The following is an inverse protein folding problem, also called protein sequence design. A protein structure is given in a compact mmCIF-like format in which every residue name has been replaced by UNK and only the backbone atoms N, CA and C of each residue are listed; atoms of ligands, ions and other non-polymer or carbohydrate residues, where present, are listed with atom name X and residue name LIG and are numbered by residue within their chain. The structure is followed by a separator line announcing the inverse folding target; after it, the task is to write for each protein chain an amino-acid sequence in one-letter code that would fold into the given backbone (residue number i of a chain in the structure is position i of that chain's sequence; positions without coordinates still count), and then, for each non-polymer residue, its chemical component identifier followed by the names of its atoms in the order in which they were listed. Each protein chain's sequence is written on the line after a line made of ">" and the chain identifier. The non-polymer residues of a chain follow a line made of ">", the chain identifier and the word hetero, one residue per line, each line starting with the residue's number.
data_IF_744582958589
#
_entry.id   IF_744582958589
#
_cell.length_a   1.000
_cell.length_b   1.000
_cell.length_c   1.000
_cell.angle_alpha   90.00
_cell.angle_beta   90.00
_cell.angle_gamma   90.00
#
_symmetry.space_group_name_H-M   'P 1'
#
loop_
_entity.id
_entity.type
_entity.pdbx_description
1 polymer ?
#
# COMPACT_ATOMS: atom_id res chain seq x y z
N UNK A 1 -40.76 30.03 -3.51
CA UNK A 1 -40.43 28.97 -3.91
C UNK A 1 -38.92 28.59 -4.20
N UNK A 2 -39.16 29.31 -5.43
CA UNK A 2 -37.70 28.85 -6.35
C UNK A 2 -36.24 29.53 -5.67
N UNK A 3 -35.83 30.56 -4.94
CA UNK A 3 -35.00 31.23 -4.41
C UNK A 3 -34.20 30.26 -2.66
N UNK A 4 -35.77 29.45 -2.39
CA UNK A 4 -34.90 28.77 -1.60
C UNK A 4 -34.60 27.39 -1.89
N UNK A 5 -35.39 27.00 -3.11
CA UNK A 5 -34.53 25.96 -3.52
C UNK A 5 -33.18 26.57 -4.31
N UNK A 6 -32.83 27.36 -4.55
CA UNK A 6 -31.90 27.51 -5.31
C UNK A 6 -30.28 27.66 -4.08
N UNK A 7 -30.71 28.61 -3.13
CA UNK A 7 -29.86 28.58 -1.93
C UNK A 7 -29.75 26.82 -1.63
N UNK A 8 -30.93 26.62 -1.52
CA UNK A 8 -30.84 24.58 -0.99
C UNK A 8 -29.39 23.88 -1.35
N UNK A 9 -29.91 24.29 -3.31
CA UNK A 9 -28.89 22.80 -3.94
C UNK A 9 -27.53 23.94 -3.96
N UNK A 10 -27.10 25.09 -3.93
CA UNK A 10 -25.93 25.29 -3.58
C UNK A 10 -25.03 25.38 -1.92
N UNK A 11 -25.54 25.62 -1.42
CA UNK A 11 -25.79 24.54 -0.39
C UNK A 11 -25.34 23.26 -0.02
N UNK A 12 -26.17 22.38 -0.42
CA UNK A 12 -25.79 21.14 -0.72
C UNK A 12 -24.68 20.75 -1.32
N UNK A 13 -24.51 20.97 -2.39
CA UNK A 13 -23.50 21.16 -3.50
C UNK A 13 -22.15 21.36 -2.70
N UNK A 14 -22.37 22.66 -2.08
CA UNK A 14 -20.85 23.06 -1.37
C UNK A 14 -20.33 21.67 -0.34
N UNK A 15 -21.45 21.63 0.44
CA UNK A 15 -21.18 20.63 1.45
C UNK A 15 -20.85 18.95 1.23
N UNK A 16 -20.79 18.94 -0.08
CA UNK A 16 -21.35 17.63 -0.64
C UNK A 16 -19.24 17.65 -1.28
N UNK A 17 -19.13 18.83 -1.78
CA UNK A 17 -18.07 18.89 -2.56
C UNK A 17 -16.86 18.62 -1.34
N UNK A 18 -16.91 20.15 -0.27
CA UNK A 18 -15.81 20.16 0.53
C UNK A 18 -16.23 18.17 1.67
N UNK A 19 -17.34 17.79 1.78
CA UNK A 19 -16.83 16.25 2.28
C UNK A 19 -16.05 15.36 1.42
N UNK A 20 -16.38 15.52 0.01
CA UNK A 20 -15.53 14.66 -0.62
C UNK A 20 -14.20 14.95 -1.04
N UNK A 21 -13.48 16.03 -1.21
CA UNK A 21 -12.32 16.30 -0.89
C UNK A 21 -11.35 16.02 0.16
N UNK A 22 -12.00 16.48 1.55
CA UNK A 22 -11.49 16.30 2.48
C UNK A 22 -11.57 14.67 2.47
N UNK A 23 -12.27 13.97 2.05
CA UNK A 23 -12.25 12.38 2.34
C UNK A 23 -11.11 12.10 1.54
N UNK A 24 -10.66 12.52 0.46
CA UNK A 24 -9.75 12.02 -0.74
C UNK A 24 -8.71 12.40 -0.24
N UNK A 25 -8.27 13.73 0.32
CA UNK A 25 -6.75 14.45 0.83
C UNK A 25 -6.28 14.04 1.72
N UNK A 26 -7.20 13.65 3.05
CA UNK A 26 -6.61 12.87 4.35
C UNK A 26 -6.64 11.82 4.71
N UNK A 27 -6.22 10.97 3.50
CA UNK A 27 -6.12 9.12 3.28
C UNK A 27 -4.71 8.72 3.64
N UNK A 28 -4.27 9.36 4.86
CA UNK A 28 -3.29 8.72 5.75
C UNK A 28 -3.84 8.89 7.02
N UNK A 29 -3.71 7.37 7.44
CA UNK A 29 -4.50 6.99 8.82
C UNK A 29 -3.94 6.56 9.42
N UNK A 30 -3.85 6.25 10.59
CA UNK A 30 -3.00 5.94 11.32
C UNK A 30 -3.66 3.99 11.44
N UNK A 31 -4.69 3.84 10.57
CA UNK A 31 -4.70 2.24 10.68
C UNK A 31 -4.11 1.73 9.42
N UNK A 32 -3.49 3.06 8.01
CA UNK A 32 -2.65 2.85 7.09
C UNK A 32 -1.39 2.08 7.61
N UNK A 33 -0.42 2.67 8.96
CA UNK A 33 0.17 2.73 9.31
C UNK A 33 0.67 1.19 10.24
N UNK A 34 -0.97 0.78 10.66
CA UNK A 34 -0.56 -0.18 11.14
C UNK A 34 -0.64 -1.90 10.16
N UNK A 35 -1.45 -1.47 9.43
CA UNK A 35 -1.18 -2.11 8.00
C UNK A 35 0.23 -2.64 7.89
N UNK A 36 0.80 -1.44 7.44
CA UNK A 36 2.22 -1.61 6.94
C UNK A 36 2.90 -2.81 8.05
N UNK A 37 2.34 -2.39 9.54
CA UNK A 37 3.27 -2.89 10.51
C UNK A 37 3.16 -4.22 10.60
N UNK A 38 1.61 -4.47 9.95
CA UNK A 38 1.37 -6.08 9.72
C UNK A 38 2.15 -6.62 8.82
N UNK A 39 2.45 -5.98 7.55
CA UNK A 39 2.87 -6.60 6.60
C UNK A 39 4.19 -7.05 6.59
N UNK A 40 4.84 -5.98 7.42
CA UNK A 40 6.14 -6.06 7.39
C UNK A 40 6.20 -7.38 8.57
N UNK A 41 5.58 -7.68 9.73
CA UNK A 41 5.92 -8.42 10.47
C UNK A 41 5.59 -9.63 9.67
N UNK A 42 4.40 -9.93 8.14
CA UNK A 42 3.88 -11.09 8.04
C UNK A 42 5.42 -11.73 7.10
N UNK A 43 5.96 -10.50 6.61
CA UNK A 43 7.25 -10.86 5.63
C UNK A 43 8.44 -11.20 6.09
N UNK A 44 8.51 -11.27 7.88
CA UNK A 44 9.44 -10.85 8.67
C UNK A 44 9.02 -12.84 8.89
N UNK A 45 7.88 -13.18 9.39
CA UNK A 45 8.00 -14.36 9.70
C UNK A 45 7.89 -16.12 8.56
N UNK A 46 7.81 -15.21 7.58
CA UNK A 46 8.45 -16.02 6.46
C UNK A 46 10.03 -16.97 6.03
N UNK A 47 10.70 -15.73 6.77
CA UNK A 47 12.11 -16.25 7.31
C UNK A 47 13.23 -15.96 6.45
N UNK A 48 14.61 -16.44 6.22
CA UNK A 48 15.26 -16.40 5.45
C UNK A 48 16.35 -17.15 5.03
N UNK A 49 16.01 -17.66 4.16
CA UNK A 49 15.58 -17.59 2.92
C UNK A 49 13.84 -18.13 3.24
N UNK A 50 12.79 -17.23 2.36
CA UNK A 50 11.56 -17.45 2.87
C UNK A 50 11.09 -18.83 2.67
N UNK A 51 10.14 -19.30 3.57
CA UNK A 51 9.58 -20.56 3.16
C UNK A 51 8.54 -20.64 2.22
N UNK A 52 8.68 -20.84 0.98
CA UNK A 52 7.41 -20.84 -0.34
C UNK A 52 5.92 -21.41 -0.09
N UNK A 53 6.16 -22.50 0.85
CA UNK A 53 4.89 -23.39 1.00
C UNK A 53 3.75 -22.23 2.65
N UNK A 54 4.87 -22.21 3.22
CA UNK A 54 4.24 -21.24 3.84
C UNK A 54 3.50 -19.69 3.38
N UNK A 55 4.58 -19.48 2.42
CA UNK A 55 4.09 -17.98 2.08
C UNK A 55 2.97 -18.32 0.77
N UNK A 56 2.77 -19.40 0.14
CA UNK A 56 1.95 -19.55 -0.75
C UNK A 56 0.16 -19.82 -0.16
N UNK A 57 0.83 -20.88 1.34
CA UNK A 57 -0.47 -21.11 2.35
C UNK A 57 -1.17 -19.75 2.38
N UNK A 58 -0.69 -18.54 3.01
CA UNK A 58 -0.71 -17.36 3.95
C UNK A 58 -1.19 -16.42 2.38
N UNK A 59 -0.70 -16.42 1.30
CA UNK A 59 -1.09 -15.49 0.47
C UNK A 59 -2.23 -16.05 -0.38
N UNK A 60 -2.68 -17.48 -0.17
CA UNK A 60 -3.58 -17.81 -0.75
C UNK A 60 -5.06 -17.81 0.00
N UNK A 61 -4.55 -17.64 1.19
CA UNK A 61 -5.83 -17.00 2.32
C UNK A 61 -5.71 -15.62 2.46
N UNK A 62 -5.18 -14.77 2.34
CA UNK A 62 -5.66 -13.66 2.63
C UNK A 62 -5.68 -13.36 0.82
N UNK A 63 -5.72 -14.11 -0.25
CA UNK A 63 -5.90 -13.45 -1.69
C UNK A 63 -4.95 -12.30 -1.83
N UNK A 64 -3.60 -12.53 -1.96
CA UNK A 64 -2.73 -11.42 -2.69
C UNK A 64 -1.73 -12.19 -3.33
N UNK A 65 -1.28 -11.22 -4.25
CA UNK A 65 -0.27 -11.49 -5.54
C UNK A 65 0.56 -11.06 -4.65
N UNK A 66 1.67 -11.81 -5.30
CA UNK A 66 2.83 -11.32 -4.41
C UNK A 66 4.39 -12.23 -5.15
N UNK A 67 5.04 -11.33 -5.18
CA UNK A 67 6.61 -11.89 -6.08
C UNK A 67 7.87 -11.30 -5.11
N UNK A 68 8.17 -12.65 -4.91
CA UNK A 68 9.75 -12.60 -4.14
C UNK A 68 11.47 -12.85 -5.10
N UNK A 69 11.95 -11.56 -4.95
CA UNK A 69 12.69 -11.35 -5.91
C UNK A 69 14.52 -11.49 -5.49
N UNK A 70 15.24 -11.90 -5.90
CA UNK A 70 16.68 -11.94 -5.31
C UNK A 70 17.54 -10.51 -4.95
N UNK A 71 17.61 -9.99 -3.90
CA UNK A 71 18.23 -8.62 -4.16
C UNK A 71 19.78 -8.48 -4.91
N UNK A 72 19.43 -7.99 -6.00
CA UNK A 72 20.43 -7.44 -6.65
C UNK A 72 21.88 -5.95 -6.34
N UNK A 73 22.75 -5.94 -6.82
CA UNK A 73 23.42 -4.89 -6.87
C UNK A 73 24.00 -4.13 -8.21
N UNK A 74 23.41 -3.11 -8.53
CA UNK A 74 24.19 -2.35 -9.86
C UNK A 74 25.27 -2.22 -9.77
N UNK A 75 26.32 -2.03 -10.89
CA UNK A 75 27.43 -1.67 -10.89
C UNK A 75 27.97 0.11 -10.50
N UNK A 76 26.64 0.66 -9.87
CA UNK A 76 26.69 1.66 -9.20
C UNK A 76 26.62 1.49 -7.80
N UNK A 77 26.42 0.51 -7.27
CA UNK A 77 25.68 0.03 -5.82
C UNK A 77 24.14 0.12 -5.60
N UNK A 78 23.47 0.54 -6.54
CA UNK A 78 22.20 0.88 -6.14
C UNK A 78 21.48 -0.31 -6.17
N UNK A 79 20.82 -1.28 -5.09
CA UNK A 79 19.90 -2.24 -4.77
C UNK A 79 18.64 -2.87 -6.02
N UNK A 80 18.76 -3.60 -6.33
CA UNK A 80 17.53 -3.50 -7.28
C UNK A 80 16.76 -4.72 -7.00
N UNK A 81 15.64 -5.71 -7.72
CA UNK A 81 15.10 -6.57 -7.42
C UNK A 81 15.58 -7.03 -8.75
N UNK A 82 17.13 -8.34 -8.40
CA UNK A 82 16.95 -9.00 -9.46
C UNK A 82 16.40 -10.64 -10.14
N UNK A 83 16.67 -11.23 -9.81
CA UNK A 83 16.30 -12.38 -10.73
C UNK A 83 14.75 -13.08 -9.84
N UNK A 84 13.67 -13.43 -10.04
CA UNK A 84 12.26 -14.00 -9.32
C UNK A 84 13.09 -15.22 -8.47
N UNK A 85 13.01 -14.93 -7.38
CA UNK A 85 12.64 -16.39 -6.03
C UNK A 85 11.35 -17.38 -6.53
N UNK A 86 10.35 -16.82 -6.09
CA UNK A 86 8.98 -17.47 -5.98
C UNK A 86 8.33 -16.31 -6.21
N UNK A 87 6.92 -16.47 -7.10
CA UNK A 87 5.91 -15.91 -7.46
C UNK A 87 4.59 -16.64 -7.44
N UNK A 88 3.91 -16.36 -7.35
CA UNK A 88 1.83 -16.55 -8.04
C UNK A 88 1.28 -15.48 -8.44
N UNK A 89 2.21 -14.13 -9.13
CA UNK A 89 1.27 -13.28 -9.98
C UNK A 89 0.93 -14.05 -11.39
N UNK A 90 -0.21 -13.43 -11.61
CA UNK A 90 -0.21 -13.87 -13.23
C UNK A 90 0.68 -13.47 -14.16
N UNK A 91 0.96 -14.36 -15.53
CA UNK A 91 1.68 -14.01 -16.49
C UNK A 91 1.53 -12.64 -17.08
N UNK A 92 0.41 -12.02 -17.02
CA UNK A 92 -0.19 -10.47 -17.65
C UNK A 92 -0.19 -9.78 -16.10
N UNK A 93 0.59 -8.71 -15.72
CA UNK A 93 0.01 -7.59 -14.68
C UNK A 93 0.25 -6.40 -16.00
N UNK A 94 -0.44 -5.56 -15.50
CA UNK A 94 -0.10 -4.08 -15.95
C UNK A 94 0.40 -3.55 -14.90
N UNK A 95 1.48 -3.48 -14.58
CA UNK A 95 2.65 -3.05 -13.65
C UNK A 95 2.25 -1.18 -13.61
N UNK A 96 1.90 -1.00 -15.01
CA UNK A 96 1.62 0.71 -15.40
C UNK A 96 0.52 0.85 -14.38
N UNK A 97 -0.43 0.38 -13.74
CA UNK A 97 -1.52 0.73 -12.94
C UNK A 97 -1.73 0.80 -11.84
N UNK A 98 -0.21 0.16 -11.29
CA UNK A 98 -0.09 0.36 -9.56
C UNK A 98 0.51 1.46 -9.10
N UNK A 99 -0.68 2.09 -8.58
CA UNK A 99 -0.47 3.47 -8.31
C UNK A 99 0.06 4.03 -6.82
N UNK A 100 1.97 3.67 -6.48
CA UNK A 100 2.54 3.86 -5.53
C UNK A 100 1.93 5.17 -4.57
N UNK A 101 1.19 5.18 -3.65
CA UNK A 101 0.97 6.58 -2.83
C UNK A 101 1.21 6.80 -1.25
N UNK A 102 1.46 5.60 -0.90
CA UNK A 102 2.22 6.05 0.20
C UNK A 102 3.24 5.01 0.71
N UNK A 103 4.24 5.21 1.97
CA UNK A 103 5.70 4.96 1.82
C UNK A 103 5.87 4.53 3.57
N UNK A 104 6.08 3.68 4.52
CA UNK A 104 6.09 3.43 5.89
C UNK A 104 6.59 4.15 6.29
N UNK A 105 8.07 4.64 5.91
CA UNK A 105 8.43 5.98 6.42
C UNK A 105 8.01 7.38 6.27
N UNK A 106 6.63 7.42 6.19
CA UNK A 106 6.18 8.47 6.29
C UNK A 106 5.54 8.45 7.82
N UNK A 107 4.93 7.17 8.43
CA UNK A 107 4.30 7.15 9.34
C UNK A 107 5.21 7.19 10.52
N UNK A 108 6.20 6.87 10.51
CA UNK A 108 7.32 6.84 11.42
C UNK A 108 7.04 8.50 11.87
N UNK A 109 7.43 9.03 10.90
CA UNK A 109 7.50 10.78 11.07
C UNK A 109 6.39 11.37 11.95
N UNK A 110 5.19 10.83 11.48
CA UNK A 110 4.25 11.70 11.63
C UNK A 110 3.19 10.75 12.96
N UNK A 111 3.34 9.30 13.49
CA UNK A 111 2.34 8.67 14.53
C UNK A 111 3.70 8.17 15.38
N UNK A 112 5.01 7.88 14.92
CA UNK A 112 6.24 7.45 15.71
C UNK A 112 6.18 6.17 16.21
N UNK A 113 5.85 5.36 14.97
CA UNK A 113 5.63 4.29 14.86
C UNK A 113 6.61 3.33 14.08
N UNK A 114 7.59 2.60 14.45
CA UNK A 114 8.86 1.83 14.40
C UNK A 114 8.51 0.16 13.51
N UNK A 115 8.84 0.68 11.96
CA UNK A 115 7.84 -0.03 11.07
C UNK A 115 9.34 -0.99 10.37
N UNK A 116 9.90 -2.39 11.12
CA UNK A 116 10.95 -3.26 10.63
C UNK A 116 11.39 -2.38 9.60
N UNK A 117 10.03 -3.06 8.27
CA UNK A 117 10.51 -2.89 6.96
C UNK A 117 10.25 -1.78 6.18
N UNK A 118 10.81 -1.21 5.18
CA UNK A 118 10.37 -0.12 4.18
C UNK A 118 9.52 -1.09 3.36
N UNK A 119 8.31 -0.83 3.55
CA UNK A 119 7.17 -0.91 2.62
C UNK A 119 6.03 0.22 1.40
N UNK A 120 5.67 -0.02 0.64
CA UNK A 120 5.17 0.69 -0.48
C UNK A 120 4.37 0.27 -0.36
N UNK A 121 2.66 0.73 -0.34
CA UNK A 121 1.59 0.49 -0.93
C UNK A 121 0.80 1.51 -1.63
N UNK A 122 0.13 1.14 -2.69
CA UNK A 122 -0.36 1.76 -3.64
C UNK A 122 -2.12 1.20 -4.29
#
# INVERSE_FOLDING_TARGET
>A
MGALVIVFTIALTATLFYQFEYSFTTQDSILDAHEHYYYSEMVESWGTPPDTNKVEKELTNLKIWCGIYNKEVDHLGTPYPGKKYWSNLPDNIHTEEFIGWVISTDYKEMYNIDIPHKIITG
#
